data_IF_438184149030
#
_entry.id   IF_438184149030
#
_cell.length_a   1.000
_cell.length_b   1.000
_cell.length_c   1.000
_cell.angle_alpha   90.00
_cell.angle_beta   90.00
_cell.angle_gamma   90.00
#
_symmetry.space_group_name_H-M   'P 1'
#
loop_
_entity.id
_entity.type
_entity.pdbx_description
1 polymer ?
#
# COMPACT_ATOMS: atom_id res chain seq x y z
N UNK A 1 6.82 1.44 -11.70
CA UNK A 1 7.74 0.92 -12.69
C UNK A 1 7.52 0.44 -13.85
N UNK A 2 8.11 0.77 -14.80
CA UNK A 2 7.50 -0.34 -16.23
C UNK A 2 8.76 -1.83 -15.51
N UNK A 3 9.91 -1.26 -15.01
CA UNK A 3 10.40 -2.62 -15.58
C UNK A 3 11.48 -2.50 -13.82
N UNK A 4 11.48 -3.57 -13.31
CA UNK A 4 12.19 -3.34 -11.86
C UNK A 4 13.71 -3.15 -12.68
N UNK A 5 14.67 -2.43 -11.99
CA UNK A 5 16.14 -1.95 -12.77
C UNK A 5 17.20 -2.86 -11.76
N UNK A 6 18.30 -3.03 -12.26
CA UNK A 6 19.29 -3.91 -11.93
C UNK A 6 20.09 -2.66 -10.93
N UNK A 7 20.40 -2.72 -9.68
CA UNK A 7 21.38 -2.40 -9.03
C UNK A 7 22.67 -1.73 -9.49
N UNK A 8 23.25 -1.06 -9.64
CA UNK A 8 24.50 -0.20 -10.62
C UNK A 8 25.38 -0.19 -9.15
N UNK A 9 26.47 -0.85 -9.05
CA UNK A 9 27.91 -0.41 -8.06
C UNK A 9 28.14 0.19 -8.09
N UNK A 10 28.62 1.11 -7.41
CA UNK A 10 29.55 2.48 -7.12
C UNK A 10 30.37 2.47 -6.89
N UNK A 11 31.80 3.22 -7.24
CA UNK A 11 32.91 2.61 -6.63
C UNK A 11 33.11 2.86 -5.16
N UNK A 12 32.74 3.33 -4.68
CA UNK A 12 32.81 3.77 -3.01
C UNK A 12 31.51 2.40 -2.33
N UNK A 13 31.33 1.56 -3.56
CA UNK A 13 30.49 0.44 -2.57
C UNK A 13 29.13 0.38 -2.45
N UNK A 14 28.22 1.54 -2.51
CA UNK A 14 26.75 1.84 -2.41
C UNK A 14 26.40 1.29 -4.23
N UNK A 15 25.18 1.40 -3.83
CA UNK A 15 24.24 0.62 -4.91
C UNK A 15 23.36 1.64 -5.61
N UNK A 16 23.40 2.00 -6.59
CA UNK A 16 22.22 2.99 -7.10
C UNK A 16 21.36 2.19 -8.15
N UNK A 17 19.76 2.35 -7.74
CA UNK A 17 18.72 2.12 -8.83
C UNK A 17 18.03 3.26 -9.55
N UNK A 18 17.70 3.19 -10.50
CA UNK A 18 16.96 4.14 -11.37
C UNK A 18 15.69 3.47 -12.09
N UNK A 19 14.73 3.75 -11.46
CA UNK A 19 13.28 3.58 -11.76
C UNK A 19 12.75 4.82 -12.43
N UNK A 20 12.14 4.05 -13.82
CA UNK A 20 10.84 4.38 -14.74
C UNK A 20 9.69 4.34 -14.43
N UNK A 21 9.07 5.59 -14.21
CA UNK A 21 7.57 5.08 -13.68
C UNK A 21 6.99 5.18 -15.36
N UNK A 22 5.90 4.10 -15.71
CA UNK A 22 5.04 3.84 -16.28
C UNK A 22 4.44 5.29 -16.91
N UNK A 23 3.94 5.42 -18.12
CA UNK A 23 3.33 6.70 -18.69
C UNK A 23 2.13 7.02 -18.48
N UNK A 24 1.45 7.90 -17.99
CA UNK A 24 0.20 8.08 -17.49
C UNK A 24 -0.09 8.03 -16.43
N UNK A 25 0.38 7.53 -15.41
CA UNK A 25 0.19 7.60 -14.25
C UNK A 25 -0.77 8.60 -13.33
N UNK A 26 -1.63 7.85 -12.59
CA UNK A 26 -2.51 9.31 -11.92
C UNK A 26 -3.34 8.91 -10.47
N UNK A 27 -3.28 9.83 -10.17
CA UNK A 27 -4.21 9.74 -8.43
C UNK A 27 -5.59 9.57 -9.00
N UNK A 28 -6.35 8.96 -7.89
CA UNK A 28 -7.71 8.63 -7.68
C UNK A 28 -8.33 9.64 -8.00
N UNK A 29 -8.63 11.21 -8.14
CA UNK A 29 -8.67 12.41 -8.45
C UNK A 29 -8.39 12.47 -9.87
N UNK A 30 -7.62 11.93 -10.34
CA UNK A 30 -7.26 12.12 -12.41
C UNK A 30 -5.78 13.18 -12.17
N UNK A 31 -5.42 13.96 -10.99
CA UNK A 31 -4.13 14.97 -10.86
C UNK A 31 -3.07 13.46 -11.35
N UNK A 32 -1.87 14.43 -12.26
CA UNK A 32 -0.46 13.05 -12.30
C UNK A 32 0.09 12.38 -11.09
N UNK A 33 0.29 11.54 -11.21
CA UNK A 33 1.58 10.74 -10.44
C UNK A 33 2.83 10.95 -11.36
N UNK A 34 3.57 11.30 -10.24
CA UNK A 34 5.48 11.67 -10.74
C UNK A 34 5.85 10.87 -9.86
N UNK A 35 7.74 10.97 -10.16
CA UNK A 35 8.49 10.87 -9.34
C UNK A 35 8.72 11.47 -7.86
N UNK A 36 8.11 12.69 -8.11
CA UNK A 36 8.64 13.74 -7.10
C UNK A 36 7.32 13.14 -5.87
N UNK A 37 6.31 12.79 -6.32
CA UNK A 37 5.61 12.24 -5.42
C UNK A 37 5.85 11.26 -4.58
N UNK A 38 7.10 9.90 -5.13
CA UNK A 38 7.56 9.14 -4.06
C UNK A 38 8.97 9.88 -3.68
N UNK A 39 9.32 10.63 -3.88
CA UNK A 39 10.69 11.33 -3.19
C UNK A 39 9.95 12.16 -1.68
N UNK A 40 8.97 13.14 -2.51
CA UNK A 40 8.26 14.19 -1.29
C UNK A 40 7.73 12.31 -0.15
N UNK A 41 6.75 11.64 -0.44
CA UNK A 41 6.50 10.44 0.31
C UNK A 41 7.61 10.15 1.37
N UNK A 42 8.78 9.59 0.81
CA UNK A 42 9.65 8.77 1.29
C UNK A 42 10.79 9.76 2.35
N UNK A 43 11.11 10.90 1.70
CA UNK A 43 11.43 12.04 2.51
C UNK A 43 10.63 12.30 3.75
N UNK A 44 9.24 12.16 3.39
CA UNK A 44 8.51 12.65 4.50
C UNK A 44 8.04 11.26 5.69
N UNK A 45 8.26 10.00 5.18
CA UNK A 45 8.23 9.04 6.46
C UNK A 45 9.87 8.76 6.58
N UNK A 46 10.93 9.02 5.95
CA UNK A 46 11.96 8.80 6.79
C UNK A 46 12.57 9.80 7.89
N UNK A 47 11.52 10.92 8.15
CA UNK A 47 11.81 12.61 8.71
C UNK A 47 11.63 12.16 10.08
N UNK A 48 12.31 11.97 11.22
CA UNK A 48 11.81 11.87 12.49
C UNK A 48 10.93 12.56 12.92
N UNK A 49 10.35 13.82 12.38
CA UNK A 49 9.59 14.92 12.81
C UNK A 49 8.18 14.29 12.60
N UNK A 50 8.50 13.45 11.13
CA UNK A 50 6.59 12.70 11.00
C UNK A 50 6.49 11.29 11.96
N UNK A 51 7.30 11.04 12.97
CA UNK A 51 7.37 9.84 13.88
C UNK A 51 6.64 8.59 13.05
N UNK A 52 6.74 8.74 11.94
CA UNK A 52 6.45 7.31 10.93
C UNK A 52 6.50 6.22 11.96
N UNK A 53 5.83 4.91 12.28
CA UNK A 53 6.12 3.71 13.01
C UNK A 53 7.17 3.13 12.20
N UNK A 54 7.02 2.73 10.67
CA UNK A 54 7.91 1.96 10.02
C UNK A 54 8.78 2.79 9.38
N UNK A 55 9.35 4.37 9.74
CA UNK A 55 10.68 5.08 8.92
C UNK A 55 11.73 4.18 9.84
N UNK A 56 12.29 3.89 10.11
CA UNK A 56 13.70 2.62 10.13
C UNK A 56 13.69 2.02 8.49
N UNK A 57 12.78 1.71 8.54
CA UNK A 57 13.03 0.40 6.80
C UNK A 57 13.58 1.42 6.17
N UNK A 58 13.77 2.99 5.79
CA UNK A 58 14.41 3.63 4.97
C UNK A 58 16.13 3.50 5.55
N UNK A 59 16.40 3.03 6.45
CA UNK A 59 17.92 2.79 6.89
C UNK A 59 18.71 2.42 5.72
N UNK A 60 18.22 1.45 5.05
CA UNK A 60 19.16 1.22 3.62
C UNK A 60 19.52 2.52 2.89
N UNK A 61 18.73 3.03 2.69
CA UNK A 61 19.12 4.36 1.58
C UNK A 61 19.77 5.33 2.24
N UNK A 62 20.94 5.40 1.53
CA UNK A 62 22.07 6.13 1.92
C UNK A 62 21.53 7.80 2.29
N UNK A 63 22.06 8.46 3.80
CA UNK A 63 21.82 9.44 4.11
C UNK A 63 20.85 9.43 5.17
N UNK A 64 20.01 8.29 5.18
CA UNK A 64 19.19 8.43 6.35
C UNK A 64 19.73 8.76 7.45
N UNK A 65 20.17 8.23 8.08
CA UNK A 65 21.15 8.86 9.49
C UNK A 65 21.51 10.31 9.52
N UNK A 66 21.39 10.66 8.33
CA UNK A 66 21.73 12.38 8.36
C UNK A 66 20.36 13.30 8.00
N UNK A 67 19.73 12.39 8.32
CA UNK A 67 17.80 12.99 7.98
C UNK A 67 18.12 13.38 6.29
N UNK A 68 18.89 12.70 5.53
CA UNK A 68 18.95 12.91 3.98
C UNK A 68 19.11 12.08 3.39
N UNK A 69 17.67 11.34 3.24
CA UNK A 69 17.75 10.28 1.90
C UNK A 69 17.77 10.17 0.69
N UNK A 70 18.96 9.32 -0.07
CA UNK A 70 19.38 9.60 -1.04
C UNK A 70 18.59 8.91 -2.06
N UNK A 71 17.16 9.76 -2.18
CA UNK A 71 15.88 9.44 -3.18
C UNK A 71 15.43 10.94 -3.83
N UNK A 72 16.03 10.32 -5.21
CA UNK A 72 15.25 11.61 -5.99
C UNK A 72 14.64 11.72 -7.09
N UNK A 73 13.92 12.43 -7.60
CA UNK A 73 13.16 12.46 -8.83
C UNK A 73 14.08 13.63 -9.75
N UNK A 74 14.79 13.17 -10.27
CA UNK A 74 15.41 13.78 -11.48
C UNK A 74 14.73 13.90 -12.63
N UNK A 75 13.31 13.51 -12.46
CA UNK A 75 12.25 14.48 -14.11
C UNK A 75 10.85 13.63 -13.21
N UNK A 76 9.49 14.25 -13.83
CA UNK A 76 8.79 13.67 -13.76
C UNK A 76 8.41 11.92 -13.49
N UNK A 77 9.27 10.67 -14.16
CA UNK A 77 9.04 9.65 -14.58
C UNK A 77 10.53 8.92 -13.51
N UNK A 78 11.26 9.72 -13.76
CA UNK A 78 12.46 9.09 -12.75
C UNK A 78 12.90 9.62 -11.65
N UNK A 79 12.99 8.22 -10.77
CA UNK A 79 13.55 8.32 -9.63
C UNK A 79 14.52 7.33 -9.34
N UNK A 80 15.60 8.39 -8.75
CA UNK A 80 17.26 7.67 -8.47
C UNK A 80 17.27 7.47 -7.00
N UNK A 81 17.48 6.13 -6.59
CA UNK A 81 17.85 6.02 -5.07
C UNK A 81 19.40 4.97 -5.19
N UNK A 82 20.03 5.81 -4.02
CA UNK A 82 21.21 5.56 -3.60
C UNK A 82 20.99 4.44 -2.34
N UNK A 83 21.38 3.33 -1.95
CA UNK A 83 21.45 2.06 -1.04
C UNK A 83 22.99 2.69 -0.76
N UNK A 84 23.09 2.13 0.81
CA UNK A 84 24.64 2.09 1.61
C UNK A 84 25.09 1.16 0.96
N UNK A 85 24.94 0.13 0.82
CA UNK A 85 25.02 -1.44 0.10
C UNK A 85 24.04 -1.95 -0.77
N UNK A 86 24.31 -3.00 -0.88
CA UNK A 86 23.46 -4.22 -1.55
C UNK A 86 22.98 -5.08 -0.62
N UNK A 87 21.37 -4.69 -1.04
CA UNK A 87 20.44 -5.50 -0.20
C UNK A 87 20.08 -6.14 -1.45
N UNK A 88 19.79 -7.29 -0.86
CA UNK A 88 19.45 -8.90 -1.74
C UNK A 88 17.53 -8.51 -1.51
N UNK A 89 17.00 -8.27 -0.70
CA UNK A 89 15.63 -7.62 -0.83
C UNK A 89 14.91 -6.51 -0.43
N UNK A 90 15.45 -5.72 -1.82
CA UNK A 90 14.97 -3.82 -1.26
C UNK A 90 13.76 -3.82 -2.48
N UNK A 91 13.86 -4.89 -3.45
CA UNK A 91 12.29 -4.59 -3.99
C UNK A 91 11.30 -5.08 -3.57
N UNK A 92 11.45 -6.02 -3.17
CA UNK A 92 10.37 -6.51 -1.97
C UNK A 92 10.20 -5.91 -0.76
N UNK A 93 10.95 -4.73 -0.06
CA UNK A 93 10.60 -3.86 0.53
C UNK A 93 9.68 -2.78 -0.28
N UNK A 94 9.82 -2.27 -1.48
CA UNK A 94 9.41 -1.20 -1.56
C UNK A 94 7.73 -1.71 -2.05
N UNK A 95 7.30 -3.24 -1.76
CA UNK A 95 5.89 -3.94 -1.37
C UNK A 95 5.51 -3.17 -0.62
N UNK A 96 5.98 -3.05 0.61
CA UNK A 96 5.75 -2.61 2.36
C UNK A 96 4.86 -0.75 1.79
N UNK A 97 3.72 -0.97 2.32
CA UNK A 97 2.87 0.54 2.80
C UNK A 97 3.51 1.85 2.77
N UNK A 98 4.95 1.71 3.83
CA UNK A 98 5.79 2.58 3.80
C UNK A 98 6.28 3.14 2.68
N UNK A 99 6.36 2.51 1.65
CA UNK A 99 7.02 3.08 0.39
C UNK A 99 6.18 3.52 -0.76
N UNK A 100 5.00 3.67 -0.15
CA UNK A 100 3.72 3.86 -1.01
C UNK A 100 3.50 5.45 -1.48
N UNK A 101 3.48 6.21 -2.55
CA UNK A 101 3.70 7.67 -2.42
C UNK A 101 2.47 8.60 -2.02
N UNK A 102 2.65 9.48 -1.60
CA UNK A 102 1.48 10.25 -1.11
C UNK A 102 1.89 11.63 -1.19
N UNK A 103 0.73 12.38 -1.61
CA UNK A 103 0.37 14.09 -2.52
C UNK A 103 1.06 14.85 -1.53
N UNK A 104 1.76 16.08 -1.39
CA UNK A 104 2.17 16.71 -0.49
C UNK A 104 1.22 17.63 -0.24
N UNK A 105 0.07 17.74 -1.26
CA UNK A 105 -0.82 19.09 -0.88
C UNK A 105 -1.92 18.29 -0.52
N UNK A 106 -2.21 16.83 -0.49
CA UNK A 106 -3.05 15.86 0.34
C UNK A 106 -2.71 15.95 1.66
N UNK A 107 -1.14 15.31 1.99
CA UNK A 107 -1.34 14.96 3.50
C UNK A 107 -0.50 16.54 4.44
N UNK A 108 -0.86 17.95 3.72
CA UNK A 108 -0.67 19.14 4.35
C UNK A 108 -1.79 18.94 4.67
N UNK A 109 -3.20 19.06 4.59
CA UNK A 109 -4.39 18.89 5.55
C UNK A 109 -4.29 17.82 6.50
N UNK A 110 -4.57 18.45 7.86
CA UNK A 110 -4.74 17.47 8.65
C UNK A 110 -6.26 16.51 8.64
N UNK A 111 -5.89 14.99 8.92
CA UNK A 111 -7.40 14.35 9.31
C UNK A 111 -7.41 13.77 7.39
N UNK A 112 -6.58 14.24 6.66
CA UNK A 112 -6.18 13.63 5.33
C UNK A 112 -6.47 12.12 5.14
N UNK A 113 -6.43 11.48 6.23
CA UNK A 113 -6.41 9.89 6.21
C UNK A 113 -7.74 9.17 6.91
N UNK A 114 -8.31 9.99 7.42
CA UNK A 114 -9.55 9.79 8.30
C UNK A 114 -11.03 9.55 7.96
N UNK A 115 -11.08 10.77 6.32
CA UNK A 115 -12.39 10.63 5.71
C UNK A 115 -12.31 10.52 4.30
N UNK A 116 -12.97 9.82 3.67
CA UNK A 116 -13.29 9.11 2.53
C UNK A 116 -13.54 10.51 1.79
N UNK A 117 -13.78 11.44 1.36
CA UNK A 117 -13.58 12.89 0.95
C UNK A 117 -12.32 13.66 0.59
N UNK A 118 -11.63 12.85 1.15
CA UNK A 118 -9.96 13.49 0.96
C UNK A 118 -9.17 12.58 0.90
N UNK A 119 -9.23 11.04 1.08
CA UNK A 119 -8.38 10.66 1.02
C UNK A 119 -8.20 10.00 -0.49
N UNK A 120 -6.78 10.52 -1.15
CA UNK A 120 -6.41 10.14 -2.61
C UNK A 120 -5.35 9.08 -2.38
N UNK A 121 -4.98 7.95 -3.73
CA UNK A 121 -4.81 6.82 -3.39
C UNK A 121 -4.23 6.62 -5.13
N UNK A 122 -3.83 5.79 -5.31
CA UNK A 122 -3.19 5.53 -6.40
C UNK A 122 -3.48 4.04 -6.98
N UNK A 123 -4.40 3.39 -6.01
CA UNK A 123 -4.85 1.75 -6.12
C UNK A 123 -5.92 1.60 -7.01
N UNK A 124 -6.18 0.50 -7.07
CA UNK A 124 -7.48 -0.11 -8.30
C UNK A 124 -8.50 0.38 -7.84
N UNK A 125 -8.45 0.56 -6.03
CA UNK A 125 -9.88 1.51 -5.78
C UNK A 125 -10.07 2.40 -5.16
N UNK A 126 -10.69 3.56 -5.25
CA UNK A 126 -11.00 4.87 -4.39
C UNK A 126 -11.96 4.58 -3.16
N UNK A 127 -11.51 4.89 -2.11
CA UNK A 127 -12.18 4.97 -0.81
C UNK A 127 -13.43 6.01 -1.29
N UNK A 128 -14.51 5.51 -1.43
CA UNK A 128 -15.70 6.30 -1.47
C UNK A 128 -16.74 6.92 -0.11
N UNK A 129 -16.19 5.95 0.71
CA UNK A 129 -17.44 5.77 2.05
C UNK A 129 -16.29 5.32 3.16
N UNK A 130 -16.37 6.08 4.47
CA UNK A 130 -16.00 5.49 5.26
C UNK A 130 -17.25 6.12 6.47
N UNK A 131 -18.13 4.90 7.27
CA UNK A 131 -18.68 4.91 8.68
C UNK A 131 -17.88 4.32 9.26
N UNK A 132 -17.10 5.32 10.15
CA UNK A 132 -16.50 4.73 11.55
C UNK A 132 -17.07 4.09 12.19
N UNK A 133 -16.23 3.01 12.67
CA UNK A 133 -16.99 1.46 13.57
C UNK A 133 -17.84 1.11 12.22
N UNK A 134 -18.47 0.88 11.58
CA UNK A 134 -19.14 0.21 10.16
C UNK A 134 -19.00 -0.36 9.36
N UNK A 135 -18.58 0.64 8.25
CA UNK A 135 -17.82 -0.03 7.14
C UNK A 135 -16.92 1.04 6.40
N UNK A 136 -16.44 0.53 5.58
CA UNK A 136 -15.64 0.83 4.28
C UNK A 136 -16.09 0.89 3.28
N UNK A 137 -16.46 1.51 2.30
CA UNK A 137 -16.32 1.17 0.71
C UNK A 137 -15.50 1.57 -0.01
N UNK A 138 -15.38 0.84 -1.04
CA UNK A 138 -14.62 1.34 -2.15
C UNK A 138 -14.98 1.03 -3.34
N UNK A 139 -14.68 1.85 -4.46
CA UNK A 139 -15.22 1.79 -5.64
C UNK A 139 -14.04 1.53 -7.20
N UNK A 140 -14.29 1.00 -7.87
CA UNK A 140 -13.31 0.74 -8.79
C UNK A 140 -12.75 1.86 -9.01
N UNK A 141 -11.84 2.21 -9.27
CA UNK A 141 -10.44 3.66 -9.73
C UNK A 141 -10.05 3.75 -11.42
N UNK A 142 -10.79 4.28 -11.95
CA UNK A 142 -10.82 4.40 -13.65
C UNK A 142 -9.58 5.12 -14.13
N UNK A 143 -8.87 5.40 -13.16
CA UNK A 143 -7.57 6.36 -13.29
C UNK A 143 -6.24 5.23 -12.73
N UNK A 144 -6.96 4.06 -12.74
CA UNK A 144 -5.73 2.95 -12.19
C UNK A 144 -5.17 2.48 -13.55
N UNK A 145 -3.74 2.81 -13.49
CA UNK A 145 -3.13 2.41 -14.86
C UNK A 145 -3.41 1.17 -15.48
N UNK A 146 -3.91 -0.15 -14.79
CA UNK A 146 -4.32 -1.35 -14.83
C UNK A 146 -6.25 -1.31 -14.93
N UNK A 147 -6.71 -0.33 -14.76
CA UNK A 147 -8.30 -0.18 -14.72
C UNK A 147 -8.89 -1.25 -15.26
N UNK A 148 -8.58 -1.87 -16.55
CA UNK A 148 -9.22 -2.79 -17.46
C UNK A 148 -9.16 -4.06 -16.67
N UNK A 149 -8.36 -4.47 -16.08
CA UNK A 149 -8.21 -5.72 -15.35
C UNK A 149 -8.73 -5.89 -14.17
N UNK A 150 -9.54 -4.71 -13.60
CA UNK A 150 -10.06 -4.73 -12.59
C UNK A 150 -11.57 -5.19 -12.68
N UNK A 151 -11.93 -5.97 -12.22
CA UNK A 151 -13.74 -7.12 -12.49
C UNK A 151 -14.31 -6.44 -11.54
N UNK A 152 -13.82 -5.98 -10.19
CA UNK A 152 -15.36 -5.78 -9.65
C UNK A 152 -15.09 -4.28 -9.30
N UNK A 153 -16.56 -3.69 -9.77
CA UNK A 153 -16.97 -2.52 -9.21
C UNK A 153 -16.81 -1.73 -7.64
N UNK A 154 -17.53 -2.89 -7.05
CA UNK A 154 -17.16 -1.73 -5.86
C UNK A 154 -16.94 -3.44 -4.39
N UNK A 155 -15.98 -2.91 -3.72
CA UNK A 155 -15.85 -3.65 -2.29
C UNK A 155 -16.18 -3.06 -1.11
N UNK A 156 -17.01 -4.15 -0.22
CA UNK A 156 -17.35 -3.44 0.82
C UNK A 156 -16.91 -3.86 2.25
N UNK A 157 -15.92 -3.35 2.69
CA UNK A 157 -15.66 -3.90 4.16
C UNK A 157 -16.68 -3.45 5.12
N UNK A 158 -17.17 -4.77 6.32
CA UNK A 158 -17.85 -4.56 7.55
C UNK A 158 -16.88 -4.52 8.39
N UNK A 159 -16.44 -3.46 9.57
CA UNK A 159 -15.66 -3.31 10.58
C UNK A 159 -16.61 -4.12 11.29
N UNK A 160 -15.82 -5.42 11.95
CA UNK A 160 -16.30 -6.82 13.15
C UNK A 160 -15.35 -7.23 13.59
N UNK A 161 -15.47 -7.12 15.01
CA UNK A 161 -14.39 -7.76 15.90
C UNK A 161 -15.27 -9.22 16.29
N UNK A 162 -16.48 -9.40 16.03
CA UNK A 162 -17.37 -10.54 16.30
C UNK A 162 -17.29 -11.58 15.33
N UNK A 163 -16.44 -12.79 15.53
CA UNK A 163 -16.50 -13.98 15.03
C UNK A 163 -17.47 -14.91 14.66
N UNK A 164 -18.40 -14.72 15.19
CA UNK A 164 -20.10 -15.05 15.33
C UNK A 164 -20.94 -14.67 14.55
N UNK A 165 -21.08 -13.16 14.64
CA UNK A 165 -21.53 -12.25 13.14
C UNK A 165 -21.22 -12.39 12.31
N UNK A 166 -19.67 -12.59 11.96
CA UNK A 166 -19.13 -12.54 10.51
C UNK A 166 -19.60 -14.07 10.02
N UNK A 167 -19.41 -15.30 10.94
CA UNK A 167 -19.99 -16.68 10.14
C UNK A 167 -21.32 -16.71 10.04
N UNK A 168 -22.07 -15.66 10.57
CA UNK A 168 -23.92 -16.03 10.70
C UNK A 168 -24.32 -15.01 9.17
N UNK A 169 -23.09 -13.94 9.19
CA UNK A 169 -23.44 -12.86 7.61
C UNK A 169 -22.94 -13.59 6.75
N UNK A 170 -21.98 -14.60 6.66
CA UNK A 170 -21.70 -15.85 6.09
C UNK A 170 -22.24 -16.58 5.22
N UNK A 171 -23.20 -17.06 6.22
CA UNK A 171 -23.84 -18.44 6.07
C UNK A 171 -24.82 -17.88 5.16
N UNK A 172 -25.35 -16.98 5.84
CA UNK A 172 -27.14 -16.29 5.03
C UNK A 172 -26.51 -15.98 3.95
N UNK A 173 -25.62 -15.41 3.59
CA UNK A 173 -25.51 -14.79 2.15
C UNK A 173 -24.76 -13.52 2.06
N UNK A 174 -24.85 -12.68 3.39
CA UNK A 174 -24.59 -11.04 3.13
C UNK A 174 -23.48 -10.95 2.82
N UNK A 175 -22.39 -11.53 3.49
CA UNK A 175 -20.78 -11.27 3.29
C UNK A 175 -20.57 -12.99 2.35
N UNK A 176 -19.69 -12.18 1.48
CA UNK A 176 -18.92 -12.72 0.74
C UNK A 176 -17.33 -13.75 0.99
N UNK A 177 -17.08 -13.15 2.12
CA UNK A 177 -15.67 -13.34 2.26
C UNK A 177 -15.73 -13.08 3.66
N UNK A 178 -15.00 -13.59 4.97
CA UNK A 178 -14.42 -13.33 6.96
C UNK A 178 -13.34 -13.80 6.40
N UNK A 179 -12.59 -13.15 7.26
CA UNK A 179 -11.12 -13.38 7.39
C UNK A 179 -11.06 -13.85 9.08
N UNK A 180 -12.12 -14.15 9.66
CA UNK A 180 -11.94 -14.93 11.20
C UNK A 180 -13.31 -16.24 11.20
N UNK A 181 -13.58 -17.43 12.19
CA UNK A 181 -14.22 -17.86 12.31
C UNK A 181 -14.19 -18.16 13.48
N UNK A 182 -15.02 -18.52 14.69
CA UNK A 182 -15.49 -18.98 16.20
C UNK A 182 -14.55 -20.44 15.58
N UNK A 183 -13.71 -20.44 16.75
CA UNK A 183 -12.47 -21.47 16.84
C UNK A 183 -13.16 -23.04 17.24
N UNK A 184 -14.38 -23.48 17.74
CA UNK A 184 -15.31 -24.40 18.11
C UNK A 184 -15.80 -24.52 16.89
N UNK A 185 -16.25 -23.82 15.66
CA UNK A 185 -17.23 -24.45 14.51
C UNK A 185 -15.87 -24.79 13.41
N UNK A 186 -14.68 -24.60 13.51
CA UNK A 186 -13.84 -24.83 12.25
C UNK A 186 -13.42 -26.81 12.38
N UNK A 187 -14.01 -27.31 12.80
CA UNK A 187 -13.73 -28.55 12.51
C UNK A 187 -15.40 -28.99 11.93
N UNK A 188 -16.31 -28.17 12.09
CA UNK A 188 -17.47 -28.26 11.48
C UNK A 188 -17.61 -27.58 10.06
N UNK A 189 -16.98 -26.38 9.93
CA UNK A 189 -16.96 -25.38 8.51
C UNK A 189 -16.24 -26.41 7.33
N UNK A 190 -15.09 -26.81 8.31
CA UNK A 190 -14.32 -27.86 7.10
C UNK A 190 -14.85 -28.76 6.47
N UNK A 191 -15.88 -29.81 7.46
CA UNK A 191 -17.02 -30.28 6.27
C UNK A 191 -18.06 -29.93 5.32
N UNK A 192 -18.73 -28.61 6.17
CA UNK A 192 -19.72 -28.13 5.38
C UNK A 192 -19.31 -27.18 4.06
N UNK A 193 -18.03 -26.69 4.41
CA UNK A 193 -17.50 -25.23 3.45
C UNK A 193 -16.22 -25.83 3.08
N UNK A 194 -16.43 -27.53 1.84
CA UNK A 194 -14.76 -27.62 1.83
C UNK A 194 -13.78 -27.41 0.55
N UNK A 195 -14.53 -26.25 0.05
CA UNK A 195 -14.25 -25.58 -1.06
C UNK A 195 -13.66 -24.31 -0.98
N UNK A 196 -14.47 -23.88 0.31
CA UNK A 196 -14.44 -22.18 1.12
C UNK A 196 -13.72 -21.94 1.97
N UNK A 197 -13.20 -22.90 2.93
CA UNK A 197 -12.72 -22.54 4.27
C UNK A 197 -11.21 -22.95 3.94
N UNK A 198 -10.54 -21.73 3.74
CA UNK A 198 -8.82 -21.91 3.55
C UNK A 198 -8.49 -21.82 4.97
N UNK A 199 -6.88 -22.59 5.18
CA UNK A 199 -6.16 -22.20 6.06
C UNK A 199 -4.77 -21.68 5.26
N UNK A 200 -4.89 -20.52 5.56
CA UNK A 200 -3.47 -20.02 5.32
C UNK A 200 -2.04 -19.71 6.24
N UNK A 201 -1.17 -20.19 6.65
CA UNK A 201 -0.56 -20.23 7.32
C UNK A 201 0.55 -18.66 6.82
N UNK A 202 0.48 -17.73 8.43
CA UNK A 202 0.94 -16.68 8.02
C UNK A 202 2.54 -16.92 9.40
N UNK A 203 3.55 -16.06 9.03
CA UNK A 203 4.37 -15.75 9.57
C UNK A 203 4.33 -14.35 10.89
N UNK A 204 3.72 -14.70 11.96
CA UNK A 204 3.47 -13.43 12.76
C UNK A 204 4.39 -13.07 13.66
N UNK A 205 5.07 -11.78 13.98
CA UNK A 205 6.02 -11.50 15.14
C UNK A 205 5.27 -10.59 15.77
#
# INVERSE_FOLDING_TARGET
AEELPEGVVNEDGTVTYTYSLREGLKWSDGEPLTAKDFEFAWKRAANPDTAADYGYMFDVIKGYADGAIGATATDDRTLVVTLNNAVAYWNELLAFPTYFPVREDVVANEGWATDASTYVSNGAYTMTGWEHNSTITLTKNENYHDADAVVMNEIKFYLSDDANNMLTNFKNGTWQLIDDVPTNEIAALKVEYPDEFVVAGQIGT
#
